data_IF_475590141231
#
_entry.id   IF_475590141231
#
_cell.length_a   1.000
_cell.length_b   1.000
_cell.length_c   1.000
_cell.angle_alpha   90.00
_cell.angle_beta   90.00
_cell.angle_gamma   90.00
#
_symmetry.space_group_name_H-M   'P 1'
#
loop_
_entity.id
_entity.type
_entity.pdbx_description
1 polymer ?
#
# COMPACT_ATOMS: atom_id res chain seq x y z
N UNK A 1 9.90 -30.96 -0.09
CA UNK A 1 10.63 -29.72 -0.50
C UNK A 1 9.32 -28.53 -0.38
N UNK A 2 9.10 -28.08 0.52
CA UNK A 2 8.01 -26.91 0.74
C UNK A 2 8.95 -25.60 0.98
N UNK A 3 9.21 -25.43 0.48
CA UNK A 3 10.47 -23.91 0.54
C UNK A 3 10.06 -22.81 -0.39
N UNK A 4 9.56 -23.66 -1.24
CA UNK A 4 8.76 -22.50 -3.04
C UNK A 4 7.86 -21.60 -2.34
N UNK A 5 6.55 -22.25 -1.54
CA UNK A 5 5.54 -21.42 -1.53
C UNK A 5 5.32 -20.05 -0.80
N UNK A 6 6.73 -19.84 0.28
CA UNK A 6 6.37 -19.02 1.43
C UNK A 6 7.03 -17.51 0.69
N UNK A 7 8.36 -18.16 0.11
CA UNK A 7 9.28 -17.40 -0.60
C UNK A 7 8.68 -16.35 -1.42
N UNK A 8 7.88 -17.21 -2.36
CA UNK A 8 6.98 -16.51 -3.50
C UNK A 8 6.00 -16.20 -2.91
N UNK A 9 5.07 -16.01 -1.77
CA UNK A 9 4.31 -14.89 -1.15
C UNK A 9 4.63 -14.07 -0.35
N UNK A 10 5.86 -14.15 0.27
CA UNK A 10 6.37 -13.04 0.31
C UNK A 10 7.18 -12.20 -0.46
N UNK A 11 7.14 -12.86 -1.95
CA UNK A 11 7.91 -11.77 -2.99
C UNK A 11 6.83 -11.14 -3.71
N UNK A 12 5.37 -11.99 -3.86
CA UNK A 12 4.28 -11.50 -4.55
C UNK A 12 3.84 -10.24 -3.45
N UNK A 13 3.42 -10.51 -2.00
CA UNK A 13 3.27 -9.70 -0.99
C UNK A 13 4.35 -8.10 -0.90
N UNK A 14 5.49 -8.49 -1.38
CA UNK A 14 6.50 -6.78 -1.46
C UNK A 14 6.19 -6.27 -2.71
N UNK A 15 5.54 -6.86 -3.74
CA UNK A 15 5.35 -6.48 -5.08
C UNK A 15 4.80 -4.96 -5.30
N UNK A 16 3.66 -5.21 -4.65
CA UNK A 16 3.29 -3.43 -4.66
C UNK A 16 4.51 -2.16 -3.93
N UNK A 17 5.07 -2.57 -3.51
CA UNK A 17 5.88 -2.02 -2.34
C UNK A 17 7.15 -1.58 -3.39
N UNK A 18 7.61 -2.58 -4.32
CA UNK A 18 8.68 -2.82 -4.86
C UNK A 18 8.28 -2.28 -6.45
N UNK A 19 7.47 -1.86 -6.65
CA UNK A 19 6.73 -1.01 -7.76
C UNK A 19 6.67 0.54 -6.98
N UNK A 20 6.65 0.60 -5.79
CA UNK A 20 6.76 2.32 -6.13
C UNK A 20 7.82 2.85 -6.89
N UNK A 21 8.78 2.77 -6.46
CA UNK A 21 10.08 3.44 -7.19
C UNK A 21 9.68 3.87 -8.69
N UNK A 22 9.19 2.69 -9.05
CA UNK A 22 8.63 2.79 -10.36
C UNK A 22 7.75 3.45 -10.82
N UNK A 23 6.85 3.77 -9.82
CA UNK A 23 5.44 4.79 -9.45
C UNK A 23 6.15 6.22 -9.42
N UNK A 24 6.81 6.54 -8.75
CA UNK A 24 7.41 7.42 -8.45
C UNK A 24 8.18 8.20 -9.23
N UNK A 25 9.44 7.32 -10.42
CA UNK A 25 10.17 7.43 -11.49
C UNK A 25 9.06 8.13 -12.24
N UNK A 26 8.04 7.52 -13.07
CA UNK A 26 6.96 7.72 -13.90
C UNK A 26 6.32 9.19 -13.66
N UNK A 27 5.39 9.36 -12.25
CA UNK A 27 5.43 10.57 -11.78
C UNK A 27 6.47 11.93 -12.00
N UNK A 28 7.49 11.41 -11.81
CA UNK A 28 8.55 12.77 -11.95
C UNK A 28 8.59 12.89 -13.15
N UNK A 29 8.72 12.10 -14.44
CA UNK A 29 9.18 11.94 -15.61
C UNK A 29 8.10 12.50 -16.01
N UNK A 30 6.88 12.61 -15.44
CA UNK A 30 5.46 13.61 -16.16
C UNK A 30 5.14 12.11 -17.22
N UNK A 31 5.07 10.93 -17.17
CA UNK A 31 4.75 9.69 -18.26
C UNK A 31 3.37 9.47 -17.70
N UNK A 32 2.88 10.01 -16.08
CA UNK A 32 1.78 10.19 -15.42
C UNK A 32 1.54 11.64 -15.20
N UNK A 33 0.50 11.54 -16.11
CA UNK A 33 -0.25 12.88 -15.62
C UNK A 33 -1.59 12.64 -14.57
N UNK A 34 -2.29 13.40 -14.21
CA UNK A 34 -2.88 13.19 -13.23
C UNK A 34 -3.91 14.68 -12.91
N UNK A 35 -3.38 15.63 -13.74
CA UNK A 35 -4.02 16.89 -13.77
C UNK A 35 -3.27 17.93 -12.75
N UNK A 36 -2.50 17.52 -11.44
CA UNK A 36 -1.90 17.79 -10.42
C UNK A 36 -0.12 18.64 -10.67
N UNK A 37 0.13 18.29 -11.94
CA UNK A 37 1.53 18.48 -12.17
C UNK A 37 2.58 18.04 -11.20
N UNK A 38 3.45 18.29 -10.79
CA UNK A 38 4.44 18.29 -9.55
C UNK A 38 3.73 18.13 -8.30
N UNK A 39 2.86 18.07 -7.86
CA UNK A 39 1.91 17.73 -6.95
C UNK A 39 1.51 15.99 -6.63
N UNK A 40 1.19 15.94 -8.28
CA UNK A 40 1.06 14.74 -8.43
C UNK A 40 1.74 12.87 -7.97
N UNK A 41 2.82 13.72 -7.37
CA UNK A 41 4.26 12.83 -6.51
C UNK A 41 3.77 12.76 -5.24
N UNK A 42 2.16 13.49 -4.74
CA UNK A 42 1.48 13.56 -3.07
C UNK A 42 0.97 12.01 -3.27
N UNK A 43 0.45 12.21 -4.50
CA UNK A 43 -0.48 10.59 -4.81
C UNK A 43 0.58 9.16 -4.47
N UNK A 44 1.47 9.47 -4.33
CA UNK A 44 2.57 8.19 -3.97
C UNK A 44 2.88 8.07 -2.32
N UNK A 45 2.08 9.22 -1.89
CA UNK A 45 2.14 8.47 -0.28
C UNK A 45 0.73 7.71 0.32
N UNK A 46 -0.30 8.28 -0.33
CA UNK A 46 -2.04 7.24 0.14
C UNK A 46 -1.00 5.64 -0.33
N UNK A 47 -0.50 5.70 -1.67
CA UNK A 47 -0.05 4.53 -2.12
C UNK A 47 0.75 3.74 -1.11
N UNK A 48 1.93 4.56 -0.83
CA UNK A 48 3.11 3.89 -0.27
C UNK A 48 2.35 3.23 1.72
N UNK A 49 1.26 4.40 1.98
CA UNK A 49 0.96 4.35 3.03
C UNK A 49 0.43 2.18 2.97
N UNK A 50 -0.86 2.46 1.80
CA UNK A 50 -1.33 1.28 1.25
C UNK A 50 -0.77 -0.18 1.45
N UNK A 51 0.59 -0.04 0.65
CA UNK A 51 1.35 -1.35 -0.08
C UNK A 51 2.15 -1.53 1.33
N UNK A 52 2.43 -0.48 2.12
CA UNK A 52 3.85 -0.55 3.44
C UNK A 52 2.72 -1.96 3.98
N UNK A 53 1.21 -1.01 5.18
CA UNK A 53 0.78 -1.73 5.30
C UNK A 53 0.27 -3.54 5.02
N UNK A 54 0.38 -2.94 4.08
CA UNK A 54 -0.02 -4.57 3.26
C UNK A 54 0.74 -5.56 3.52
N UNK A 55 2.11 -5.35 2.72
CA UNK A 55 3.41 -5.86 3.35
C UNK A 55 3.65 -6.29 4.71
N UNK A 56 3.56 -5.32 5.81
CA UNK A 56 3.76 -5.82 6.90
C UNK A 56 2.89 -6.48 7.23
N UNK A 57 1.40 -6.55 7.18
CA UNK A 57 0.44 -7.46 7.25
C UNK A 57 0.37 -8.79 6.98
N UNK A 58 0.65 -8.40 5.72
CA UNK A 58 1.06 -9.63 5.04
C UNK A 58 2.11 -10.72 5.61
N UNK A 59 3.61 -10.12 5.60
CA UNK A 59 3.98 -10.94 5.99
C UNK A 59 4.47 -11.44 7.87
N UNK A 60 3.34 -10.67 9.01
CA UNK A 60 2.63 -11.33 10.18
C UNK A 60 1.70 -12.61 9.62
N UNK A 61 0.93 -12.72 8.76
CA UNK A 61 0.26 -13.26 8.43
C UNK A 61 0.68 -14.89 7.74
N UNK A 62 1.76 -14.62 6.71
CA UNK A 62 2.94 -15.50 6.37
C UNK A 62 3.69 -16.18 7.42
N UNK A 63 3.97 -15.51 8.15
CA UNK A 63 4.80 -16.17 8.86
C UNK A 63 3.95 -16.95 10.01
N UNK A 64 2.50 -16.63 10.41
CA UNK A 64 1.40 -17.20 10.95
C UNK A 64 0.82 -18.66 10.11
N UNK A 65 1.68 -18.64 8.88
CA UNK A 65 0.91 -19.84 8.07
C UNK A 65 0.00 -20.01 7.67
N UNK A 66 -0.94 -18.77 7.40
CA UNK A 66 -2.35 -18.58 7.21
C UNK A 66 -1.98 -19.07 5.97
N UNK A 67 -3.30 -19.86 5.39
CA UNK A 67 -3.70 -20.22 3.74
C UNK A 67 -3.49 -18.82 2.88
N UNK A 68 -3.26 -19.09 1.70
CA UNK A 68 -2.73 -17.67 1.05
C UNK A 68 -4.53 -16.92 0.43
N UNK A 69 -5.76 -17.66 0.58
CA UNK A 69 -6.49 -16.79 0.43
C UNK A 69 -7.57 -15.98 1.83
N UNK A 70 -6.92 -16.60 2.76
CA UNK A 70 -7.30 -15.75 4.20
C UNK A 70 -6.16 -14.95 4.31
N UNK A 71 -4.90 -14.18 4.39
CA UNK A 71 -3.92 -13.47 4.42
C UNK A 71 -4.41 -12.29 3.53
N UNK A 72 -3.86 -12.60 2.24
CA UNK A 72 -4.54 -12.03 1.43
C UNK A 72 -5.82 -10.95 1.64
N UNK A 73 -7.19 -11.59 1.76
CA UNK A 73 -8.06 -11.10 1.99
C UNK A 73 -8.14 -10.02 3.64
N UNK A 74 -7.71 -10.56 4.51
CA UNK A 74 -7.14 -9.88 5.74
C UNK A 74 -5.89 -8.52 5.83
N UNK A 75 -4.92 -8.60 4.82
CA UNK A 75 -4.34 -7.92 4.38
C UNK A 75 -4.39 -6.65 3.62
N UNK A 76 -5.51 -6.96 3.03
CA UNK A 76 -6.18 -5.50 2.02
C UNK A 76 -6.67 -5.40 2.76
N UNK A 77 -7.95 -5.89 3.17
CA UNK A 77 -8.92 -5.04 4.22
C UNK A 77 -8.31 -4.14 5.12
N UNK A 78 -7.46 -4.57 6.01
CA UNK A 78 -6.66 -4.25 6.93
C UNK A 78 -5.93 -1.90 5.98
N UNK A 79 -5.47 -3.10 5.35
CA UNK A 79 -5.10 -2.03 4.44
C UNK A 79 -5.79 -0.58 3.87
N UNK A 80 -6.98 -1.03 3.30
CA UNK A 80 -7.88 -0.05 2.67
C UNK A 80 -8.61 0.27 3.79
N UNK A 81 -9.01 -0.49 5.32
CA UNK A 81 -9.39 0.31 6.39
C UNK A 81 -9.00 1.36 7.27
N UNK A 82 -7.60 1.25 6.73
CA UNK A 82 -6.59 2.07 7.68
C UNK A 82 -6.59 3.49 6.58
N UNK A 83 -6.45 3.07 5.66
CA UNK A 83 -6.43 4.27 4.33
C UNK A 83 -7.54 4.76 4.56
N UNK A 84 -8.51 4.02 4.76
CA UNK A 84 -10.48 4.67 5.08
C UNK A 84 -10.38 5.64 6.22
N UNK A 85 -9.69 5.57 7.10
CA UNK A 85 -10.07 5.85 8.67
C UNK A 85 -8.47 6.91 8.35
N UNK A 86 -7.76 7.27 7.78
CA UNK A 86 -6.59 8.38 7.60
C UNK A 86 -7.37 9.16 6.80
N UNK A 87 -8.21 8.91 5.63
CA UNK A 87 -8.82 9.89 4.94
C UNK A 87 -9.81 10.37 5.79
N UNK A 88 -10.84 9.58 6.81
CA UNK A 88 -11.41 9.98 7.42
C UNK A 88 -11.16 11.29 8.32
N UNK A 89 -9.97 10.92 8.92
CA UNK A 89 -9.42 11.70 10.22
C UNK A 89 -8.70 13.06 9.61
N UNK A 90 -8.19 13.16 8.26
CA UNK A 90 -8.01 14.46 7.56
C UNK A 90 -9.08 14.76 6.73
N UNK A 91 -10.16 14.45 6.55
CA UNK A 91 -11.25 15.15 6.50
C UNK A 91 -12.03 16.13 7.49
N UNK A 92 -12.17 15.33 8.72
CA UNK A 92 -12.66 15.65 9.64
C UNK A 92 -11.37 16.65 10.34
N UNK A 93 -10.42 16.41 10.20
CA UNK A 93 -9.30 17.83 10.39
C UNK A 93 -9.43 18.95 9.80
N UNK A 94 -10.00 18.73 8.70
CA UNK A 94 -9.93 19.93 7.42
C UNK A 94 -11.21 20.59 7.67
N UNK A 95 -11.92 19.97 8.38
CA UNK A 95 -13.42 20.59 8.58
C UNK A 95 -13.38 21.87 9.64
N UNK A 96 -12.36 20.75 10.68
CA UNK A 96 -12.02 21.75 11.84
C UNK A 96 -11.04 22.88 12.38
N UNK A 97 -10.58 23.41 10.83
CA UNK A 97 -9.93 24.18 10.44
C UNK A 97 -8.45 24.41 10.97
N UNK A 98 -7.89 23.31 11.16
CA UNK A 98 -6.66 22.75 12.08
C UNK A 98 -5.72 22.22 10.87
N UNK A 99 -5.47 23.46 10.01
CA UNK A 99 -4.80 23.02 8.91
C UNK A 99 -3.44 23.69 9.23
#
# INVERSE_FOLDING_TARGET
MAIDSRITQAVLAALPLLLSPLLLFALAEGWLDFGGGEKDVLLVLPYLILTFTFFCCSLVLILKRWPLSRWVKRSAALSFGLLLLLWIVAYVTSWLGVS
#
